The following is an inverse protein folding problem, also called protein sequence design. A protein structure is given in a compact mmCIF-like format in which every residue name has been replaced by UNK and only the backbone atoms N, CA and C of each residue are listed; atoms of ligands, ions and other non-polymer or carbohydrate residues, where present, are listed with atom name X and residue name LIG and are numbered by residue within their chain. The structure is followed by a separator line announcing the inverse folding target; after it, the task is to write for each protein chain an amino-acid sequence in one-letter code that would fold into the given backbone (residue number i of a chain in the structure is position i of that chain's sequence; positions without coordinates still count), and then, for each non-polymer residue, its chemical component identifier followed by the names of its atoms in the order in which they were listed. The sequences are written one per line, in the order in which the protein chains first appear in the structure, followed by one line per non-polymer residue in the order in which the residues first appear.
data_IF_632623520738
#
_entry.id   IF_632623520738
#
_cell.length_a   1.000
_cell.length_b   1.000
_cell.length_c   1.000
_cell.angle_alpha   90.00
_cell.angle_beta   90.00
_cell.angle_gamma   90.00
#
_symmetry.space_group_name_H-M   'P 1'
#
loop_
_entity.id
_entity.type
_entity.pdbx_description
1 polymer ?
#
# COMPACT_ATOMS: atom_id res chain seq x y z
N UNK A 1 20.35 -1.27 3.31
CA UNK A 1 20.10 0.20 3.89
C UNK A 1 18.62 0.10 4.30
N UNK A 2 18.41 1.24 5.35
CA UNK A 2 17.11 0.98 5.56
C UNK A 2 16.10 1.85 4.77
N UNK A 3 14.94 1.74 4.85
CA UNK A 3 13.96 2.25 4.15
C UNK A 3 13.82 4.02 4.42
N UNK A 4 13.79 4.28 5.79
CA UNK A 4 14.16 6.02 6.41
C UNK A 4 15.24 6.70 5.28
N UNK A 5 16.08 5.81 5.23
CA UNK A 5 17.14 6.31 4.60
C UNK A 5 16.85 6.45 3.19
N UNK A 6 16.76 5.36 2.11
CA UNK A 6 16.06 5.65 1.05
C UNK A 6 15.28 6.62 0.64
N UNK A 7 13.98 6.48 1.32
CA UNK A 7 12.96 8.06 1.90
C UNK A 7 13.78 9.75 1.57
N UNK A 8 14.20 9.44 2.59
CA UNK A 8 15.24 10.49 2.56
C UNK A 8 16.03 10.98 1.72
N UNK A 9 17.10 9.98 0.66
CA UNK A 9 17.76 10.54 -0.30
C UNK A 9 16.65 10.94 -0.93
N UNK A 10 15.40 10.17 -1.75
CA UNK A 10 14.84 10.30 -2.70
C UNK A 10 14.01 11.88 -2.39
N UNK A 11 13.40 12.49 -1.60
CA UNK A 11 13.15 13.40 -0.89
C UNK A 11 14.11 15.05 -1.09
N UNK A 12 15.01 14.84 -0.31
CA UNK A 12 16.04 15.61 0.12
C UNK A 12 17.76 16.04 -1.18
N UNK A 13 17.35 14.58 -1.67
CA UNK A 13 18.92 15.00 -2.20
C UNK A 13 18.51 14.74 -3.33
N UNK A 14 17.70 13.69 -3.74
CA UNK A 14 16.52 13.55 -5.74
C UNK A 14 16.00 14.85 -5.53
N UNK A 15 15.24 15.05 -4.72
CA UNK A 15 14.17 16.06 -5.12
C UNK A 15 12.75 15.72 -5.96
N UNK A 16 12.59 14.03 -5.52
CA UNK A 16 11.18 13.95 -7.02
C UNK A 16 10.53 14.44 -6.28
N UNK A 17 9.59 15.00 -7.16
CA UNK A 17 8.35 15.86 -7.13
C UNK A 17 6.99 14.88 -6.41
N UNK A 18 7.00 13.79 -6.90
CA UNK A 18 6.28 12.53 -6.61
C UNK A 18 7.18 11.18 -6.34
N UNK A 19 6.73 10.78 -4.92
CA UNK A 19 7.08 8.99 -4.60
C UNK A 19 5.78 8.33 -4.26
N UNK A 20 6.44 7.33 -4.23
CA UNK A 20 5.15 6.34 -3.54
C UNK A 20 5.59 5.74 -2.88
N UNK A 21 4.97 5.01 -1.72
CA UNK A 21 4.98 4.25 -0.57
C UNK A 21 4.20 2.80 -0.50
N UNK A 22 4.30 2.08 -0.94
CA UNK A 22 3.44 1.12 -1.51
C UNK A 22 3.19 -0.60 -0.33
N UNK A 23 2.74 -1.45 -0.58
CA UNK A 23 2.84 -3.06 0.26
C UNK A 23 1.70 -2.92 0.77
N UNK A 24 1.36 -4.30 1.53
CA UNK A 24 0.07 -4.96 1.28
C UNK A 24 -0.26 -4.36 2.95
N UNK A 25 -1.77 -4.26 3.18
CA UNK A 25 -2.58 -3.69 4.67
C UNK A 25 -1.73 -4.09 5.86
N UNK A 26 -1.54 -3.34 6.94
CA UNK A 26 -1.13 -3.44 8.01
C UNK A 26 0.92 -3.84 8.02
N UNK A 27 1.12 -3.41 7.15
CA UNK A 27 2.73 -3.24 6.96
C UNK A 27 3.88 -2.35 7.75
N UNK A 28 2.81 -1.14 7.86
CA UNK A 28 3.32 0.11 8.40
C UNK A 28 3.96 1.05 7.32
N UNK A 29 3.27 1.07 6.33
CA UNK A 29 3.19 2.12 5.54
C UNK A 29 3.27 3.78 6.13
N UNK A 30 2.22 3.66 6.93
CA UNK A 30 1.81 5.16 7.85
C UNK A 30 2.68 5.54 8.82
N UNK A 31 3.12 4.20 9.88
CA UNK A 31 3.99 4.29 10.74
C UNK A 31 5.50 5.08 10.29
N UNK A 32 6.22 4.56 8.82
CA UNK A 32 7.32 4.25 8.37
C UNK A 32 7.01 6.06 7.96
N UNK A 33 6.19 6.41 7.45
CA UNK A 33 6.03 7.83 6.82
C UNK A 33 6.33 8.98 7.85
N UNK A 34 5.38 8.58 9.02
CA UNK A 34 4.88 9.65 10.28
C UNK A 34 6.75 9.56 10.73
N UNK A 35 7.30 8.55 11.11
CA UNK A 35 8.87 8.81 11.34
C UNK A 35 9.84 9.84 10.70
N UNK A 36 9.58 8.91 8.95
CA UNK A 36 10.34 10.03 8.46
C UNK A 36 9.65 11.64 8.37
N UNK A 37 8.69 12.33 8.37
CA UNK A 37 8.20 13.35 8.81
C UNK A 37 8.42 14.02 9.84
N UNK A 38 8.64 13.89 11.05
CA UNK A 38 9.55 13.52 12.06
C UNK A 38 10.72 14.14 11.53
N UNK A 39 11.40 13.51 11.44
CA UNK A 39 13.26 13.96 10.85
C UNK A 39 13.47 14.45 9.64
N UNK A 40 12.65 15.32 8.41
CA UNK A 40 12.60 16.00 7.73
C UNK A 40 11.90 17.06 7.34
N UNK A 41 10.83 17.28 8.60
CA UNK A 41 9.37 17.89 8.47
C UNK A 41 10.37 19.74 8.69
N UNK A 42 11.14 20.07 9.18
CA UNK A 42 11.89 21.49 8.95
C UNK A 42 12.92 21.57 8.21
N UNK A 43 13.04 20.91 6.82
CA UNK A 43 13.29 21.62 5.20
C UNK A 43 12.04 21.75 4.76
N UNK A 44 10.99 21.36 5.04
CA UNK A 44 9.98 22.11 4.49
C UNK A 44 9.24 23.49 5.35
N UNK A 45 8.74 24.67 3.94
CA UNK A 45 7.57 25.79 5.00
C UNK A 45 6.76 24.88 5.21
N UNK A 46 6.12 24.19 4.52
CA UNK A 46 4.76 23.45 4.67
C UNK A 46 4.74 21.80 4.86
N UNK A 47 3.96 21.18 5.92
CA UNK A 47 3.84 20.07 5.81
C UNK A 47 2.36 19.54 5.81
N UNK A 48 1.48 18.87 4.84
CA UNK A 48 0.04 18.58 4.51
C UNK A 48 0.32 17.31 4.32
N UNK A 49 -0.39 16.85 6.04
CA UNK A 49 -0.69 15.08 5.60
C UNK A 49 -2.13 15.61 5.54
N UNK A 50 -2.73 14.31 4.22
CA UNK A 50 -4.31 14.26 4.48
C UNK A 50 -4.68 12.92 4.01
N UNK A 51 -5.68 12.52 4.64
CA UNK A 51 -6.05 10.71 4.66
C UNK A 51 -7.20 10.54 3.56
N UNK A 52 -6.94 10.11 2.47
CA UNK A 52 -8.51 9.92 1.55
C UNK A 52 -9.62 8.80 2.06
N UNK A 53 -9.38 8.12 3.27
CA UNK A 53 -10.70 7.45 4.24
C UNK A 53 -11.97 7.92 4.17
N UNK A 54 -12.20 9.01 3.89
CA UNK A 54 -13.27 10.30 3.95
C UNK A 54 -13.20 10.08 2.14
N UNK A 55 -14.29 9.89 1.55
CA UNK A 55 -14.48 10.35 -0.04
C UNK A 55 -14.37 11.83 -0.13
N UNK A 56 -13.61 12.43 -0.15
CA UNK A 56 -13.35 13.88 -0.57
C UNK A 56 -13.45 13.82 -2.51
N UNK A 57 -13.94 14.60 -3.29
CA UNK A 57 -13.49 14.20 -4.54
C UNK A 57 -12.66 15.36 -4.61
N UNK A 58 -12.14 15.61 -6.22
CA UNK A 58 -11.09 16.53 -5.97
C UNK A 58 -11.07 18.23 -5.67
N UNK A 59 -12.52 18.47 -5.73
CA UNK A 59 -12.66 19.30 -5.51
C UNK A 59 -12.72 20.09 -3.93
N UNK A 60 -13.37 19.13 -3.46
CA UNK A 60 -13.06 19.39 -1.88
C UNK A 60 -11.87 18.94 -1.38
N UNK A 61 -11.16 18.33 -1.63
CA UNK A 61 -9.23 18.20 -1.74
C UNK A 61 -8.82 19.58 -2.28
N UNK A 62 -8.94 20.34 -2.83
CA UNK A 62 -8.52 21.66 -3.36
C UNK A 62 -8.88 22.60 -2.56
N UNK A 63 -10.13 22.55 -2.01
CA UNK A 63 -10.14 23.98 -1.60
C UNK A 63 -10.32 23.37 0.05
N UNK A 64 -9.72 22.37 0.58
CA UNK A 64 -9.47 22.06 1.74
C UNK A 64 -7.64 22.71 1.61
N UNK A 65 -7.29 22.51 1.07
CA UNK A 65 -5.50 22.55 0.72
C UNK A 65 -5.49 24.17 0.53
N UNK A 66 -6.57 24.81 -0.38
CA UNK A 66 -6.41 26.37 -0.59
C UNK A 66 -6.98 26.89 0.25
N UNK A 67 -7.91 26.30 1.52
CA UNK A 67 -8.27 27.17 3.04
C UNK A 67 -6.92 27.16 3.62
N UNK A 68 -6.24 25.82 4.13
CA UNK A 68 -4.81 25.33 4.47
C UNK A 68 -3.45 26.99 4.28
N UNK A 69 -3.58 26.93 2.71
CA UNK A 69 -2.61 28.01 2.57
C UNK A 69 -2.92 29.39 2.67
N UNK A 70 -4.37 29.60 2.51
CA UNK A 70 -4.84 30.97 2.93
C UNK A 70 -4.86 31.53 4.41
N UNK A 71 -5.01 31.02 5.37
CA UNK A 71 -4.82 30.52 6.60
C UNK A 71 -3.55 31.67 7.32
N UNK A 72 -2.95 30.76 6.34
CA UNK A 72 -0.94 30.98 6.64
C UNK A 72 -0.52 32.51 6.17
N UNK A 73 -1.48 33.49 5.40
CA UNK A 73 -1.32 34.62 4.96
C UNK A 73 -1.84 35.32 6.02
N UNK A 74 -1.21 36.97 5.90
CA UNK A 74 -2.04 38.31 5.90
C UNK A 74 -2.94 38.72 5.40
N UNK A 75 -4.05 39.19 6.45
CA UNK A 75 -5.06 39.59 6.14
C UNK A 75 -5.53 40.43 4.27
N UNK A 76 -4.25 41.16 3.98
CA UNK A 76 -4.12 42.09 3.32
C UNK A 76 -4.36 41.53 1.96
N UNK A 77 -3.44 40.28 1.90
CA UNK A 77 -3.76 39.63 0.89
C UNK A 77 -5.05 38.79 0.44
N UNK A 78 -5.81 38.52 1.41
CA UNK A 78 -7.51 38.11 1.06
C UNK A 78 -8.30 38.70 0.13
N UNK A 79 -8.06 40.21 0.76
CA UNK A 79 -8.94 41.31 -0.20
C UNK A 79 -9.26 41.44 -1.66
N UNK A 80 -7.74 40.96 -2.51
CA UNK A 80 -7.85 40.88 -4.04
C UNK A 80 -7.91 40.03 -5.17
N UNK A 81 -8.41 39.09 -3.98
CA UNK A 81 -8.46 37.70 -5.19
C UNK A 81 -10.06 37.50 -5.52
N UNK A 82 -10.50 37.62 -6.93
CA UNK A 82 -11.63 37.25 -7.20
C UNK A 82 -12.02 35.64 -7.47
N UNK A 83 -10.99 34.94 -7.72
CA UNK A 83 -10.63 33.39 -8.29
C UNK A 83 -9.10 32.95 -7.07
N UNK A 84 -10.16 31.44 -6.44
CA UNK A 84 -8.57 30.74 -5.66
C UNK A 84 -7.82 30.52 -6.99
N UNK A 85 -6.33 30.71 -6.63
CA UNK A 85 -4.83 29.66 -7.22
C UNK A 85 -5.07 28.68 -7.48
N UNK A 86 -5.24 27.99 -8.58
CA UNK A 86 -4.77 26.51 -8.91
C UNK A 86 -3.66 26.33 -8.28
N UNK A 87 -3.64 25.15 -7.21
CA UNK A 87 -3.20 23.90 -6.91
C UNK A 87 -1.67 24.23 -6.47
N UNK A 88 -1.37 24.19 -7.51
CA UNK A 88 -0.20 23.88 -8.17
C UNK A 88 0.71 25.10 -8.15
N UNK A 89 0.09 26.19 -8.22
CA UNK A 89 0.81 27.58 -7.86
C UNK A 89 1.29 27.84 -6.38
N UNK A 90 0.47 27.23 -5.84
CA UNK A 90 0.80 27.51 -4.51
C UNK A 90 1.96 26.64 -3.91
N UNK A 91 2.50 25.22 -4.68
CA UNK A 91 3.76 24.33 -4.53
C UNK A 91 4.50 24.62 -5.21
N UNK A 92 4.19 25.57 -6.46
CA UNK A 92 5.08 26.26 -7.20
C UNK A 92 6.28 27.44 -5.99
N UNK A 93 5.03 28.53 -5.53
CA UNK A 93 5.40 29.47 -4.58
C UNK A 93 5.82 29.31 -3.04
N UNK A 94 5.96 28.00 -2.30
CA UNK A 94 6.16 27.25 -1.13
C UNK A 94 6.38 25.76 -1.12
N UNK A 95 7.94 25.81 -0.24
CA UNK A 95 8.33 24.51 -0.30
C UNK A 95 7.21 23.44 0.46
N UNK A 96 6.81 22.19 0.23
CA UNK A 96 5.84 21.87 0.51
C UNK A 96 6.27 20.51 0.43
N UNK A 97 5.71 19.48 1.87
CA UNK A 97 5.60 17.86 1.87
C UNK A 97 4.30 17.52 1.72
N UNK A 98 3.34 17.31 1.29
CA UNK A 98 2.62 16.95 0.58
C UNK A 98 2.31 15.34 0.83
N UNK A 99 1.63 15.10 2.08
CA UNK A 99 0.97 13.34 1.84
C UNK A 99 -0.02 12.77 1.74
N UNK A 100 -0.49 11.96 1.12
CA UNK A 100 -1.86 11.57 0.69
C UNK A 100 -1.60 10.08 1.07
N UNK A 101 -2.18 9.92 2.35
CA UNK A 101 -2.54 8.47 2.86
C UNK A 101 -3.83 7.54 1.90
N UNK A 102 -4.19 6.14 2.39
CA UNK A 102 -4.85 5.69 1.39
C UNK A 102 -5.49 6.09 0.08
N UNK A 103 -4.63 6.44 -1.14
CA UNK A 103 -4.90 6.77 -2.14
C UNK A 103 -5.55 5.42 -2.83
N UNK A 104 -5.62 4.53 -2.10
CA UNK A 104 -6.18 3.10 -2.80
C UNK A 104 -7.66 3.37 -2.98
N UNK A 105 -8.19 4.72 -1.80
CA UNK A 105 -9.96 5.04 -2.11
C UNK A 105 -10.22 5.68 -3.13
N UNK A 106 -9.15 6.00 -4.15
CA UNK A 106 -9.17 7.06 -5.35
C UNK A 106 -9.75 6.04 -6.28
N UNK A 107 -9.54 4.66 -6.18
CA UNK A 107 -9.64 3.97 -7.44
C UNK A 107 -11.15 2.40 -7.15
N UNK A 108 -11.95 2.28 -8.13
CA UNK A 108 -12.57 1.80 -8.23
C UNK A 108 -12.79 0.26 -7.52
N UNK A 109 -13.63 -0.48 -6.83
CA UNK A 109 -13.87 -1.46 -6.61
C UNK A 109 -14.01 -2.39 -7.68
N UNK A 110 -13.90 -3.69 -7.61
CA UNK A 110 -14.40 -4.73 -8.53
C UNK A 110 -13.71 -4.56 -9.81
N UNK A 111 -12.69 -3.69 -9.90
CA UNK A 111 -11.98 -3.65 -11.17
C UNK A 111 -10.46 -3.45 -11.02
N UNK A 112 -9.56 -4.11 -12.32
CA UNK A 112 -7.99 -4.24 -12.21
C UNK A 112 -7.57 -2.98 -11.53
N UNK A 113 -6.39 -2.86 -11.12
CA UNK A 113 -5.33 -1.52 -10.35
C UNK A 113 -5.60 -0.46 -11.28
N UNK A 114 -5.58 0.32 -10.08
CA UNK A 114 -5.16 2.03 -10.75
C UNK A 114 -6.80 2.47 -11.81
N UNK A 115 -7.56 1.79 -11.96
CA UNK A 115 -9.15 2.35 -12.51
C UNK A 115 -9.25 3.52 -11.41
N UNK A 116 -9.46 4.84 -11.72
CA UNK A 116 -10.20 5.93 -11.01
C UNK A 116 -11.64 5.00 -10.86
N UNK A 117 -11.91 6.12 -9.66
CA UNK A 117 -13.51 6.14 -9.77
C UNK A 117 -14.20 6.93 -10.28
N UNK A 118 -15.36 7.16 -10.75
CA UNK A 118 -16.17 8.00 -11.26
C UNK A 118 -15.83 9.43 -10.52
N UNK A 119 -15.67 10.85 -11.06
CA UNK A 119 -15.37 12.24 -10.37
C UNK A 119 -14.16 12.00 -9.43
N UNK A 120 -13.08 10.90 -9.79
CA UNK A 120 -11.82 11.12 -8.78
C UNK A 120 -10.91 11.26 -9.74
N UNK A 121 -11.13 11.40 -11.41
CA UNK A 121 -10.25 11.56 -12.45
C UNK A 121 -9.10 12.73 -12.27
N UNK A 122 -9.46 13.44 -11.78
CA UNK A 122 -8.85 14.96 -11.53
C UNK A 122 -7.72 15.11 -11.11
N UNK A 123 -7.46 13.50 -9.72
CA UNK A 123 -6.53 13.26 -9.27
C UNK A 123 -5.51 13.42 -9.56
N UNK A 124 -5.55 12.39 -11.01
CA UNK A 124 -4.63 12.10 -11.64
C UNK A 124 -4.20 13.30 -12.26
N UNK A 125 -4.60 14.26 -13.20
CA UNK A 125 -4.44 14.99 -13.39
C UNK A 125 -3.59 16.18 -12.86
N UNK A 126 -3.22 16.22 -11.47
CA UNK A 126 -3.23 17.39 -10.46
C UNK A 126 -2.05 16.20 -10.11
N UNK A 127 -1.65 14.81 -10.07
CA UNK A 127 -0.31 14.35 -10.11
C UNK A 127 0.66 14.40 -11.18
N UNK A 128 0.11 14.37 -12.23
CA UNK A 128 0.84 14.74 -13.86
C UNK A 128 1.09 16.23 -13.36
N UNK A 129 -0.05 17.35 -13.05
CA UNK A 129 0.66 18.35 -13.20
C UNK A 129 2.28 18.70 -12.04
N UNK A 130 2.11 18.13 -10.88
CA UNK A 130 3.23 18.16 -9.96
C UNK A 130 4.36 17.58 -10.65
N UNK A 131 4.71 16.06 -10.98
CA UNK A 131 5.12 15.64 -11.68
C UNK A 131 6.17 16.06 -13.25
N UNK A 132 5.60 17.00 -13.62
CA UNK A 132 6.09 17.62 -14.68
C UNK A 132 6.04 19.61 -14.96
N UNK A 133 5.53 19.47 -13.92
CA UNK A 133 5.89 21.38 -13.50
C UNK A 133 7.21 21.34 -12.85
N UNK A 134 7.99 22.44 -13.02
CA UNK A 134 9.09 22.91 -12.05
C UNK A 134 8.62 23.68 -10.90
N UNK A 135 8.89 22.91 -9.46
CA UNK A 135 8.65 23.35 -8.05
C UNK A 135 9.36 22.51 -7.00
N UNK A 136 9.74 23.07 -6.08
CA UNK A 136 10.87 22.46 -4.74
C UNK A 136 10.19 21.49 -3.95
N UNK A 137 8.75 21.32 -3.99
CA UNK A 137 7.34 20.78 -3.27
C UNK A 137 7.92 19.18 -3.67
N UNK A 138 7.28 18.19 -3.12
CA UNK A 138 6.81 16.59 -3.15
C UNK A 138 5.89 16.19 -2.11
N UNK A 139 5.86 15.61 -3.23
CA UNK A 139 4.21 14.53 -2.93
C UNK A 139 4.50 13.12 -2.77
N UNK A 140 4.25 12.62 -1.55
CA UNK A 140 4.30 11.56 -1.09
C UNK A 140 3.10 10.66 -1.28
N UNK A 141 3.02 9.64 -1.72
CA UNK A 141 1.75 9.25 -2.11
C UNK A 141 1.65 7.57 -1.14
N UNK A 142 0.77 7.53 -0.02
CA UNK A 142 0.77 6.21 0.42
C UNK A 142 -0.95 4.63 -0.10
N UNK A 143 -0.31 4.19 -0.11
CA UNK A 143 -1.70 2.82 -0.09
C UNK A 143 -1.13 1.40 -0.51
N UNK A 144 -1.83 0.86 -1.16
CA UNK A 144 -1.48 -0.33 -1.39
C UNK A 144 -2.05 -1.23 -2.59
N UNK A 145 -2.48 0.39 -3.40
CA UNK A 145 -2.52 0.39 -4.82
C UNK A 145 -2.00 1.63 -5.39
N UNK A 146 -0.87 1.34 -6.37
CA UNK A 146 -0.38 2.80 -6.90
C UNK A 146 -1.22 3.62 -8.31
N UNK A 147 -1.58 4.73 -8.16
CA UNK A 147 -1.51 5.15 -9.77
C UNK A 147 -1.51 4.91 -10.50
N UNK A 148 -2.17 5.81 -11.93
CA UNK A 148 -1.75 5.61 -12.95
C UNK A 148 -0.31 5.49 -13.34
N UNK A 149 0.12 6.79 -13.32
CA UNK A 149 0.55 7.50 -13.74
C UNK A 149 2.28 6.39 -13.46
N UNK A 150 2.20 6.04 -12.36
CA UNK A 150 3.39 4.74 -11.82
C UNK A 150 3.10 3.55 -12.94
N UNK A 151 2.45 3.22 -13.68
CA UNK A 151 2.29 2.53 -14.34
C UNK A 151 3.34 2.44 -15.82
N UNK A 152 3.14 3.73 -16.27
CA UNK A 152 4.15 4.04 -17.68
C UNK A 152 5.42 4.72 -17.29
N UNK A 153 6.17 3.50 -17.22
CA UNK A 153 7.92 3.79 -17.47
C UNK A 153 8.30 4.35 -18.85
N UNK A 154 8.30 5.57 -18.39
CA UNK A 154 8.47 6.58 -19.63
C UNK A 154 10.72 6.31 -19.26
N UNK A 155 11.43 6.31 -20.40
CA UNK A 155 12.64 6.64 -20.63
C UNK A 155 13.23 7.72 -19.66
N UNK A 156 12.15 8.91 -19.71
CA UNK A 156 12.74 9.84 -19.19
C UNK A 156 12.18 10.19 -17.87
N UNK A 157 10.70 9.61 -17.08
CA UNK A 157 10.19 10.00 -15.44
C UNK A 157 10.43 8.62 -15.31
N UNK A 158 10.91 8.61 -14.36
CA UNK A 158 10.73 7.57 -13.17
C UNK A 158 10.43 7.92 -11.48
N UNK A 159 9.04 7.87 -11.36
CA UNK A 159 8.68 7.94 -10.20
C UNK A 159 8.70 7.03 -9.28
N UNK A 160 9.69 7.25 -8.80
CA UNK A 160 10.45 6.02 -7.32
C UNK A 160 9.46 5.53 -6.87
N UNK A 161 8.89 4.32 -6.37
CA UNK A 161 7.98 3.49 -5.56
C UNK A 161 8.99 2.33 -4.83
N UNK A 162 8.87 2.74 -2.98
CA UNK A 162 9.52 2.02 -2.31
C UNK A 162 8.29 0.99 -1.88
N UNK A 163 7.90 -0.78 -1.94
CA UNK A 163 7.41 -1.20 -1.83
C UNK A 163 7.92 -1.83 -0.49
N UNK A 164 6.78 -2.11 0.66
CA UNK A 164 7.57 -2.56 1.37
C UNK A 164 6.78 -4.26 1.93
N UNK A 165 8.04 -4.83 2.21
CA UNK A 165 8.13 -6.39 2.02
C UNK A 165 7.95 -6.94 3.88
N UNK A 166 7.10 -6.61 4.33
CA UNK A 166 7.63 -6.74 5.75
C UNK A 166 9.08 -6.47 6.46
N UNK A 167 9.02 -6.68 7.59
CA UNK A 167 10.24 -6.41 8.76
C UNK A 167 10.64 -7.67 8.83
N UNK A 168 12.13 -7.32 8.70
CA UNK A 168 13.62 -8.44 8.80
C UNK A 168 13.37 -9.22 10.64
N UNK A 169 13.80 -10.36 9.99
CA UNK A 169 13.53 -11.35 11.15
C UNK A 169 13.93 -10.68 12.95
N UNK A 170 15.21 -10.04 13.03
CA UNK A 170 15.29 -9.66 14.40
C UNK A 170 14.18 -8.60 14.95
N UNK A 171 13.76 -7.47 13.79
CA UNK A 171 13.11 -6.36 13.89
C UNK A 171 11.61 -7.22 14.48
N UNK A 172 10.84 -8.41 13.84
CA UNK A 172 9.60 -9.04 13.71
C UNK A 172 9.69 -9.58 15.09
N UNK A 173 11.19 -10.33 15.37
CA UNK A 173 11.46 -10.86 16.85
C UNK A 173 11.21 -9.86 18.31
N UNK A 174 11.23 -8.79 17.98
CA UNK A 174 10.53 -7.76 18.86
C UNK A 174 9.34 -7.45 19.13
N UNK A 175 8.98 -7.62 18.07
CA UNK A 175 7.05 -7.68 17.84
C UNK A 175 6.63 -8.96 19.04
N UNK A 176 6.96 -10.17 18.41
CA UNK A 176 6.85 -11.69 19.90
C UNK A 176 7.19 -11.14 20.66
N UNK A 177 8.30 -11.08 21.60
CA UNK A 177 8.79 -10.51 22.70
C UNK A 177 8.25 -9.88 23.21
N UNK A 178 7.71 -8.85 22.96
CA UNK A 178 7.15 -7.41 23.69
C UNK A 178 5.14 -8.08 24.02
N UNK A 179 5.02 -9.52 23.18
CA UNK A 179 3.73 -10.36 23.73
C UNK A 179 4.03 -11.39 24.20
N UNK A 180 5.06 -11.55 25.07
CA UNK A 180 6.12 -12.50 25.89
C UNK A 180 6.10 -13.60 25.58
N UNK A 181 6.36 -13.65 24.30
CA UNK A 181 6.45 -14.52 22.98
C UNK A 181 7.99 -14.96 23.20
N UNK A 182 8.92 -14.47 23.62
CA UNK A 182 9.91 -14.51 23.32
C UNK A 182 10.75 -16.57 23.53
N UNK A 183 10.25 -16.92 23.95
CA UNK A 183 10.52 -18.45 23.81
C UNK A 183 10.18 -19.40 22.88
N UNK A 184 9.08 -18.76 22.15
CA UNK A 184 8.84 -20.00 21.37
C UNK A 184 10.32 -20.16 20.11
N UNK A 185 10.04 -21.63 20.64
CA UNK A 185 11.37 -22.24 19.26
C UNK A 185 11.09 -22.26 17.64
N UNK A 186 9.86 -21.65 17.33
CA UNK A 186 9.44 -21.42 16.44
C UNK A 186 9.48 -19.95 15.53
N UNK A 187 9.88 -19.18 16.29
CA UNK A 187 9.58 -17.83 16.36
C UNK A 187 9.57 -17.25 14.89
N UNK A 188 10.67 -17.71 14.22
CA UNK A 188 11.06 -17.42 13.03
C UNK A 188 10.38 -17.99 11.47
N UNK A 189 9.84 -18.82 11.74
CA UNK A 189 9.12 -19.74 10.94
C UNK A 189 7.50 -19.07 11.14
N UNK A 190 7.19 -18.63 12.48
CA UNK A 190 5.64 -17.71 12.73
C UNK A 190 6.27 -16.34 12.06
N UNK A 191 7.09 -15.68 11.75
CA UNK A 191 7.83 -14.61 11.06
C UNK A 191 7.64 -14.93 9.54
N UNK A 192 7.88 -16.01 9.15
CA UNK A 192 7.81 -16.48 7.76
C UNK A 192 6.18 -16.23 7.56
N UNK A 193 5.39 -17.07 8.04
CA UNK A 193 4.34 -17.85 7.79
C UNK A 193 3.58 -15.82 7.60
N UNK A 194 3.72 -14.80 8.01
CA UNK A 194 3.17 -13.63 7.96
C UNK A 194 4.08 -12.72 7.73
N UNK A 195 5.24 -13.52 6.66
CA UNK A 195 5.61 -12.22 5.86
C UNK A 195 6.27 -11.20 6.80
N UNK A 196 7.03 -11.15 8.01
CA UNK A 196 7.22 -9.73 8.99
C UNK A 196 6.18 -9.16 8.99
N UNK A 197 4.74 -9.14 8.34
CA UNK A 197 3.87 -7.89 8.81
C UNK A 197 3.24 -7.65 9.94
N UNK A 198 4.17 -6.15 10.27
CA UNK A 198 3.37 -5.64 12.18
C UNK A 198 2.57 -6.05 12.32
N UNK A 199 1.02 -5.67 11.77
CA UNK A 199 -0.14 -6.28 12.05
C UNK A 199 -0.36 -7.59 12.12
N UNK A 200 -0.16 -8.36 11.34
CA UNK A 200 -0.46 -9.74 11.13
C UNK A 200 0.14 -10.59 12.12
N UNK A 201 1.53 -10.01 12.47
CA UNK A 201 1.92 -10.46 13.85
C UNK A 201 1.55 -10.27 15.26
N UNK A 202 1.04 -9.03 15.57
CA UNK A 202 0.41 -8.18 16.63
C UNK A 202 -0.83 -9.44 16.73
N UNK A 203 -1.57 -9.77 15.67
CA UNK A 203 -3.01 -10.04 15.91
C UNK A 203 -2.56 -11.54 16.62
N UNK A 204 -1.63 -12.71 16.02
CA UNK A 204 -1.78 -13.73 15.97
C UNK A 204 -0.98 -13.57 17.58
N UNK A 205 -0.09 -12.67 17.74
CA UNK A 205 0.71 -12.79 19.21
C UNK A 205 -0.12 -12.80 20.52
N UNK A 206 -1.17 -11.74 20.06
CA UNK A 206 -2.76 -11.32 20.92
C UNK A 206 -3.26 -12.72 21.25
N UNK A 207 -3.88 -13.57 19.95
CA UNK A 207 -4.41 -14.57 20.02
C UNK A 207 -3.55 -15.80 21.17
N UNK A 208 -2.37 -16.18 20.37
CA UNK A 208 -1.25 -16.83 21.08
C UNK A 208 -1.46 -16.87 22.93
N UNK A 209 -1.54 -15.02 23.32
CA UNK A 209 -1.67 -14.86 24.75
C UNK A 209 -2.59 -15.27 25.08
N UNK A 210 -4.23 -15.23 24.25
CA UNK A 210 -5.15 -15.73 25.45
C UNK A 210 -5.22 -17.20 25.36
N UNK A 211 -5.05 -17.60 24.08
CA UNK A 211 -4.74 -19.44 24.71
C UNK A 211 -3.59 -19.57 25.07
N UNK A 212 -3.66 -20.63 26.14
CA UNK A 212 -2.62 -20.83 27.22
C UNK A 212 -1.63 -21.15 26.94
N UNK A 213 -0.10 -21.13 26.84
CA UNK A 213 0.69 -20.82 26.27
C UNK A 213 1.39 -22.34 25.89
N UNK A 214 0.29 -23.53 26.81
CA UNK A 214 0.51 -25.03 26.22
C UNK A 214 -0.49 -25.28 25.22
N UNK A 215 -1.06 -24.50 24.48
CA UNK A 215 -1.87 -24.94 23.30
C UNK A 215 -0.46 -24.67 22.14
N UNK A 216 -0.25 -23.65 22.56
CA UNK A 216 1.12 -23.37 21.76
C UNK A 216 2.29 -24.40 20.80
N UNK A 217 2.39 -25.72 22.13
CA UNK A 217 3.22 -26.72 21.79
C UNK A 217 2.65 -27.68 20.98
N UNK A 218 1.04 -27.55 21.50
CA UNK A 218 0.22 -28.14 20.61
C UNK A 218 -0.11 -27.93 19.16
N UNK A 219 0.02 -26.66 18.64
CA UNK A 219 -0.21 -26.26 17.25
C UNK A 219 1.30 -26.82 16.21
N UNK A 220 0.76 -27.92 15.18
CA UNK A 220 2.03 -27.97 14.66
C UNK A 220 2.40 -27.26 13.86
N UNK A 221 3.66 -27.23 13.56
CA UNK A 221 4.85 -26.06 13.15
C UNK A 221 4.16 -25.26 11.96
N UNK A 222 3.40 -25.98 10.91
CA UNK A 222 2.78 -25.58 9.86
C UNK A 222 1.60 -24.96 9.68
N UNK A 223 0.96 -24.98 10.79
CA UNK A 223 -0.64 -24.28 11.50
C UNK A 223 -0.42 -23.14 10.98
N UNK A 224 -1.04 -21.97 9.91
CA UNK A 224 -1.04 -20.44 9.94
C UNK A 224 -2.65 -20.61 10.66
N UNK A 225 -2.39 -19.45 11.78
CA UNK A 225 -3.71 -19.31 12.24
C UNK A 225 -4.43 -18.16 11.71
N UNK A 226 -5.25 -17.70 11.47
CA UNK A 226 -6.43 -16.74 10.76
C UNK A 226 -7.83 -16.72 11.53
N UNK A 227 -7.40 -15.82 12.77
CA UNK A 227 -8.15 -14.96 13.70
C UNK A 227 -8.79 -14.31 12.71
N UNK A 228 -10.43 -14.06 13.16
CA UNK A 228 -11.51 -13.53 12.61
C UNK A 228 -11.19 -11.68 12.30
N UNK A 229 -10.11 -10.95 13.21
CA UNK A 229 -9.53 -10.14 12.83
C UNK A 229 -9.03 -9.77 11.82
N UNK A 230 -8.07 -10.48 11.88
CA UNK A 230 -6.89 -11.28 10.34
C UNK A 230 -7.76 -11.14 9.35
N UNK A 231 -8.96 -12.22 9.05
CA UNK A 231 -9.57 -12.67 8.01
C UNK A 231 -10.24 -11.02 7.79
N UNK A 232 -10.85 -10.60 8.27
CA UNK A 232 -11.20 -9.00 7.91
C UNK A 232 -10.21 -7.79 7.44
N UNK A 233 -9.10 -7.95 8.41
CA UNK A 233 -8.32 -7.16 7.45
C UNK A 233 -7.46 -7.72 5.81
N UNK A 234 -7.58 -8.93 5.67
CA UNK A 234 -7.03 -9.31 4.49
C UNK A 234 -8.58 -9.24 3.54
N UNK A 235 -9.76 -9.45 4.01
CA UNK A 235 -11.13 -9.09 3.15
C UNK A 235 -11.27 -7.45 2.90
N UNK A 236 -10.61 -6.47 3.30
CA UNK A 236 -10.69 -5.59 3.01
C UNK A 236 -9.81 -5.16 1.82
N UNK A 237 -8.95 -5.78 1.33
CA UNK A 237 -8.28 -5.96 -0.05
C UNK A 237 -8.98 -6.93 -0.97
N UNK A 238 -9.59 -7.62 -1.09
CA UNK A 238 -9.79 -8.80 -1.50
C UNK A 238 -11.44 -8.16 -1.95
N UNK A 239 -12.41 -7.78 -1.06
CA UNK A 239 -13.56 -7.22 -1.38
C UNK A 239 -13.10 -5.79 -3.11
N UNK A 240 -12.36 -5.13 -2.93
CA UNK A 240 -11.79 -4.46 -4.30
C UNK A 240 -11.30 -5.05 -5.37
N UNK A 241 -11.07 -6.84 -5.30
CA UNK A 241 -10.35 -7.53 -6.79
C UNK A 241 -11.80 -7.44 -7.33
N UNK A 242 -11.61 -7.14 -8.81
CA UNK A 242 -12.80 -8.09 -10.13
C UNK A 242 -12.31 -9.60 -9.84
N UNK A 243 -13.61 -9.64 -10.56
CA UNK A 243 -13.61 -11.61 -10.38
C UNK A 243 -12.77 -12.48 -11.14
N UNK A 244 -12.09 -11.81 -11.71
CA UNK A 244 -11.03 -12.45 -12.81
C UNK A 244 -9.72 -12.43 -11.91
N UNK A 245 -9.51 -11.76 -11.02
CA UNK A 245 -8.45 -11.42 -9.95
C UNK A 245 -8.64 -11.92 -8.55
N UNK A 246 -10.06 -12.33 -8.38
CA UNK A 246 -10.45 -13.43 -7.21
C UNK A 246 -10.26 -15.09 -8.24
N UNK A 247 -10.49 -15.17 -8.80
CA UNK A 247 -10.67 -16.51 -9.79
C UNK A 247 -9.00 -16.88 -9.53
N UNK A 248 -8.18 -15.68 -10.07
CA UNK A 248 -6.71 -15.86 -9.60
C UNK A 248 -6.10 -16.28 -9.08
N UNK A 249 -6.21 -15.69 -8.52
CA UNK A 249 -6.04 -16.11 -6.71
C UNK A 249 -6.36 -17.26 -6.11
N UNK A 250 -7.93 -17.38 -6.09
CA UNK A 250 -7.96 -19.13 -5.67
C UNK A 250 -7.15 -20.31 -6.59
N UNK A 251 -6.97 -19.93 -7.89
CA UNK A 251 -6.18 -20.89 -8.65
C UNK A 251 -4.60 -20.91 -8.27
N UNK A 252 -4.04 -20.13 -8.04
CA UNK A 252 -2.83 -19.29 -6.93
C UNK A 252 -2.72 -20.60 -5.71
N UNK A 253 -3.85 -20.36 -4.84
CA UNK A 253 -4.11 -20.65 -3.73
C UNK A 253 -4.06 -22.61 -3.61
N UNK A 254 -4.19 -23.32 -4.69
CA UNK A 254 -4.17 -24.65 -5.36
C UNK A 254 -2.89 -24.73 -5.54
N UNK A 255 -1.57 -24.06 -5.42
CA UNK A 255 -0.64 -24.60 -5.94
C UNK A 255 0.42 -24.38 -4.68
N UNK A 256 1.20 -25.75 -5.03
CA UNK A 256 2.36 -25.69 -3.54
C UNK A 256 3.40 -25.14 -3.95
N UNK A 257 3.95 -24.73 -5.03
CA UNK A 257 4.87 -23.87 -5.86
C UNK A 257 4.94 -22.93 -6.69
N UNK A 258 5.62 -22.10 -6.74
CA UNK A 258 5.74 -20.85 -7.53
C UNK A 258 5.09 -21.06 -9.43
N UNK A 259 4.56 -20.77 -9.66
CA UNK A 259 3.81 -21.07 -11.16
C UNK A 259 4.33 -20.00 -12.14
N UNK A 260 4.67 -20.25 -13.53
CA UNK A 260 4.96 -19.78 -14.68
C UNK A 260 3.89 -19.23 -15.09
N UNK A 261 3.75 -17.97 -15.93
CA UNK A 261 2.64 -17.51 -16.89
C UNK A 261 2.26 -18.46 -18.04
N UNK A 262 3.17 -19.22 -18.48
CA UNK A 262 2.85 -20.25 -19.81
C UNK A 262 2.21 -21.36 -19.07
N UNK A 263 2.53 -21.77 -17.49
CA UNK A 263 1.82 -23.07 -16.86
C UNK A 263 0.43 -22.53 -16.49
N UNK A 264 0.51 -21.31 -16.24
CA UNK A 264 -1.29 -20.51 -15.71
C UNK A 264 -1.87 -20.20 -16.94
N UNK A 265 -0.99 -20.23 -18.16
CA UNK A 265 -2.12 -20.07 -19.24
C UNK A 265 -3.07 -21.49 -19.79
N UNK A 266 -2.11 -22.62 -19.52
CA UNK A 266 -2.82 -23.81 -19.58
C UNK A 266 -3.81 -24.51 -18.30
N UNK A 267 -3.98 -23.39 -17.43
CA UNK A 267 -4.95 -23.98 -16.43
C UNK A 267 -6.19 -23.12 -16.55
N UNK A 268 -6.29 -21.63 -17.47
CA UNK A 268 -7.50 -21.31 -17.85
C UNK A 268 -7.49 -20.54 -19.26
N UNK A 269 -8.95 -20.38 -19.66
CA UNK A 269 -9.08 -20.20 -20.83
C UNK A 269 -8.95 -18.28 -20.99
N UNK A 270 -8.80 -17.59 -20.04
CA UNK A 270 -8.03 -16.42 -19.94
C UNK A 270 -7.15 -16.06 -21.43
N UNK A 271 -7.12 -15.01 -21.92
CA UNK A 271 -6.18 -14.71 -22.81
C UNK A 271 -4.77 -14.47 -22.22
N UNK A 272 -3.94 -14.64 -23.25
CA UNK A 272 -2.66 -13.74 -22.24
C UNK A 272 -2.69 -12.79 -22.18
N UNK A 273 -3.33 -11.69 -22.89
CA UNK A 273 -3.08 -10.34 -22.39
C UNK A 273 -4.13 -10.37 -20.98
N UNK A 274 -5.19 -10.68 -21.06
CA UNK A 274 -6.10 -10.37 -19.83
C UNK A 274 -5.17 -11.06 -18.67
N UNK A 275 -4.54 -11.96 -19.14
CA UNK A 275 -3.89 -12.75 -17.46
C UNK A 275 -2.54 -12.23 -16.83
N UNK A 276 -2.50 -11.63 -17.92
CA UNK A 276 -1.14 -10.73 -17.71
C UNK A 276 -1.45 -9.34 -16.87
N UNK A 277 -2.45 -8.62 -17.60
CA UNK A 277 -3.13 -7.44 -16.59
C UNK A 277 -3.09 -7.66 -15.45
N UNK A 278 -4.07 -9.16 -15.21
CA UNK A 278 -4.55 -9.30 -13.55
C UNK A 278 -3.81 -9.77 -12.84
N UNK A 279 -2.77 -10.57 -13.40
CA UNK A 279 -1.02 -10.78 -12.77
C UNK A 279 -0.70 -9.30 -12.35
N UNK A 280 -0.12 -8.46 -13.10
CA UNK A 280 0.22 -7.29 -12.88
C UNK A 280 -0.57 -6.54 -11.97
N UNK A 281 -2.51 -6.49 -12.10
CA UNK A 281 -2.87 -5.83 -11.19
C UNK A 281 -2.70 -6.19 -9.63
N UNK A 282 -2.68 -7.59 -9.17
CA UNK A 282 -2.07 -8.38 -8.25
C UNK A 282 -1.01 -8.21 -7.48
N UNK A 283 0.14 -7.86 -7.96
CA UNK A 283 1.68 -8.16 -8.10
C UNK A 283 1.57 -6.64 -7.26
N UNK A 284 0.81 -5.55 -7.96
CA UNK A 284 0.92 -3.76 -7.80
C UNK A 284 -0.07 -3.83 -6.63
N UNK A 285 -1.08 -4.96 -6.20
CA UNK A 285 -1.67 -4.61 -4.92
C UNK A 285 -0.54 -5.39 -3.69
N UNK A 286 0.06 -5.77 -3.81
CA UNK A 286 0.92 -6.85 -3.17
C UNK A 286 0.56 -8.00 -2.83
N UNK A 287 -1.03 -8.41 -3.01
CA UNK A 287 -1.60 -9.76 -2.74
C UNK A 287 -0.48 -11.06 -3.37
N UNK A 288 0.23 -10.53 -4.42
CA UNK A 288 0.85 -11.75 -4.73
C UNK A 288 2.75 -11.56 -4.87
N UNK A 289 3.80 -12.71 -5.06
CA UNK A 289 4.93 -12.51 -4.81
C UNK A 289 5.07 -13.00 -6.62
N UNK A 290 6.12 -12.00 -7.13
CA UNK A 290 6.60 -12.42 -8.64
C UNK A 290 8.28 -12.61 -8.24
N UNK A 291 8.64 -13.72 -8.27
CA UNK A 291 10.14 -13.88 -8.87
C UNK A 291 10.56 -14.39 -10.29
N UNK A 292 11.45 -13.61 -10.46
CA UNK A 292 11.68 -13.68 -12.13
C UNK A 292 10.17 -13.52 -12.87
N UNK A 293 10.12 -15.10 -13.58
CA UNK A 293 8.80 -15.46 -14.28
C UNK A 293 7.85 -16.08 -13.30
N UNK A 294 7.85 -16.26 -12.26
CA UNK A 294 7.24 -17.50 -11.32
C UNK A 294 6.60 -15.98 -10.35
N UNK A 295 5.16 -16.85 -10.42
CA UNK A 295 4.52 -16.23 -9.64
C UNK A 295 3.66 -16.94 -7.99
N UNK A 296 3.73 -16.48 -6.87
CA UNK A 296 3.17 -17.17 -5.90
C UNK A 296 2.48 -16.59 -5.00
N UNK A 297 2.11 -17.18 -4.19
CA UNK A 297 0.18 -16.69 -3.01
C UNK A 297 1.18 -16.40 -2.09
N UNK A 298 1.45 -15.48 -1.11
CA UNK A 298 1.47 -15.64 0.38
C UNK A 298 1.27 -16.46 1.12
N UNK A 299 1.58 -17.53 2.28
CA UNK A 299 1.43 -18.28 2.78
C UNK A 299 0.00 -18.06 3.37
N UNK A 300 -0.42 -16.78 4.14
CA UNK A 300 -1.00 -15.96 4.92
C UNK A 300 -2.85 -16.16 4.04
N UNK A 301 -2.18 -15.42 2.63
CA UNK A 301 -3.47 -15.23 1.48
C UNK A 301 -3.83 -17.05 0.80
N UNK A 302 -2.82 -17.74 0.66
CA UNK A 302 -3.58 -19.50 0.43
C UNK A 302 -4.29 -19.47 1.57
N UNK A 303 -3.77 -19.84 2.83
CA UNK A 303 -4.71 -20.20 4.10
C UNK A 303 -6.11 -19.19 3.88
N UNK A 304 -6.38 -18.32 3.99
CA UNK A 304 -7.49 -17.26 3.45
C UNK A 304 -8.20 -17.81 2.53
N UNK A 305 -7.75 -17.84 1.03
CA UNK A 305 -8.59 -18.46 -0.27
C UNK A 305 -8.85 -20.19 0.26
N UNK A 306 -8.00 -20.53 0.88
CA UNK A 306 -8.52 -22.32 1.42
C UNK A 306 -9.67 -22.41 2.83
N UNK A 307 -9.56 -21.86 3.45
CA UNK A 307 -10.92 -21.32 4.40
C UNK A 307 -12.06 -21.03 3.79
N UNK A 308 -11.85 -19.87 2.69
CA UNK A 308 -12.87 -19.24 1.95
C UNK A 308 -13.62 -19.59 0.86
N UNK A 309 -13.25 -20.93 0.72
CA UNK A 309 -13.33 -21.58 -0.65
C UNK A 309 -14.90 -21.79 -1.29
N UNK A 310 -16.11 -21.87 -0.12
CA UNK A 310 -17.18 -21.71 -0.15
C UNK A 310 -18.14 -20.63 -0.24
N UNK A 311 -16.97 -19.26 0.73
CA UNK A 311 -18.35 -17.86 0.65
C UNK A 311 -17.43 -16.63 -0.11
N UNK A 312 -16.85 -17.50 -1.20
CA UNK A 312 -16.38 -16.43 -2.45
C UNK A 312 -16.72 -16.11 -3.47
N UNK A 313 -17.94 -17.11 -3.44
CA UNK A 313 -18.79 -16.91 -5.06
C UNK A 313 -18.05 -17.17 -6.02
N UNK A 314 -17.07 -17.91 -6.35
CA UNK A 314 -16.49 -18.44 -7.52
C UNK A 314 -17.31 -19.17 -8.17
N UNK A 315 -18.26 -18.92 -8.89
CA UNK A 315 -18.80 -19.91 -10.17
C UNK A 315 -18.39 -19.16 -11.00
#
# INVERSE_FOLDING_TARGET
MSFIYTLKTWILEKCFPVIALTGISGIGKTTLAVKLIQQIKDNFDYVIWRSLKKTSNFAEFQADLIEFFSQSQPQNFLKNRHKPLDLIKYLQKHHCLVVLDNIHNLFSSGELAGKYKPGYEEYDYFFQQIEKLSHQSCLLLIGWEPIKLLQLKSKKTIIPILQLTGLDIKSAKEILINYGLAKIEHSEKLIHLYQGNPLWLKIVATQIQELEESLIELLPSDIILLPEYLKDNLQQQCDRLSQAEKYTLSLLATKNQPISLAKLLETTETSPSALLNILQSLCRRSLIEKQENLYSLPSILKEYYTENKFTLNIV
#
